data_IF_462311099291
#
_entry.id   IF_462311099291
#
_cell.length_a   1.000
_cell.length_b   1.000
_cell.length_c   1.000
_cell.angle_alpha   90.00
_cell.angle_beta   90.00
_cell.angle_gamma   90.00
#
_symmetry.space_group_name_H-M   'P 1'
#
loop_
_entity.id
_entity.type
_entity.pdbx_description
1 polymer ?
#
# COMPACT_ATOMS: atom_id res chain seq x y z
N UNK A 1 -16.76 1.92 -1.47
CA UNK A 1 -15.65 2.11 -2.08
C UNK A 1 -14.30 1.41 -1.23
N UNK A 2 -13.37 1.49 -1.44
CA UNK A 2 -12.32 0.85 -0.21
C UNK A 2 -10.89 1.66 -0.82
N UNK A 3 -10.42 2.07 0.20
CA UNK A 3 -9.14 2.89 -0.05
C UNK A 3 -7.94 2.62 0.74
N UNK A 4 -7.07 2.08 0.37
CA UNK A 4 -5.54 1.84 0.54
C UNK A 4 -4.24 3.04 0.44
N UNK A 5 -4.32 3.03 1.92
CA UNK A 5 -2.96 4.23 2.44
C UNK A 5 -2.11 3.45 2.52
N UNK A 6 -1.15 3.57 2.11
CA UNK A 6 0.56 3.04 2.08
C UNK A 6 1.32 4.22 2.38
N UNK A 7 2.42 3.95 3.72
CA UNK A 7 3.36 4.73 3.89
C UNK A 7 4.59 3.95 3.45
N UNK A 8 5.04 4.22 2.38
CA UNK A 8 6.26 3.66 2.14
C UNK A 8 7.65 3.63 2.44
N UNK A 9 8.33 2.25 2.36
CA UNK A 9 9.55 2.39 3.39
C UNK A 9 9.46 0.35 4.34
N UNK A 10 10.56 0.44 4.62
CA UNK A 10 10.32 -1.00 5.49
C UNK A 10 9.93 -1.15 6.75
N UNK A 11 10.09 0.60 7.52
CA UNK A 11 8.92 0.37 8.80
C UNK A 11 7.87 1.48 8.37
N UNK A 12 7.40 1.23 6.96
CA UNK A 12 5.93 1.55 6.69
C UNK A 12 4.80 1.09 7.35
N UNK A 13 3.57 0.98 6.68
CA UNK A 13 2.28 0.61 6.78
C UNK A 13 1.69 0.56 5.88
N UNK A 14 0.44 -0.44 5.73
CA UNK A 14 -0.57 -0.28 4.75
C UNK A 14 -1.92 -0.30 5.77
N UNK A 15 -2.63 0.56 5.40
CA UNK A 15 -4.10 1.36 6.18
C UNK A 15 -4.66 1.24 5.30
N UNK A 16 -6.09 0.13 5.41
CA UNK A 16 -7.60 -0.24 4.77
C UNK A 16 -8.62 0.49 5.19
N UNK A 17 -9.15 1.31 4.89
CA UNK A 17 -10.17 2.18 4.31
C UNK A 17 -11.72 1.16 3.89
N UNK A 18 -12.82 0.96 4.45
CA UNK A 18 -13.43 0.32 3.59
C UNK A 18 -14.80 1.43 3.92
N UNK A 19 -15.73 2.16 3.22
CA UNK A 19 -16.83 2.87 3.36
C UNK A 19 -16.51 4.02 4.89
N UNK A 20 -15.72 4.36 4.63
CA UNK A 20 -14.96 5.65 5.90
C UNK A 20 -14.26 4.89 7.09
N UNK A 21 -14.44 3.85 7.36
CA UNK A 21 -13.80 3.19 7.79
C UNK A 21 -12.76 2.28 7.86
N UNK A 22 -11.65 2.48 8.96
CA UNK A 22 -10.23 1.36 8.99
C UNK A 22 -10.74 -0.16 9.35
N UNK A 23 -10.75 -0.94 8.22
CA UNK A 23 -10.81 -2.41 8.56
C UNK A 23 -9.74 -3.27 8.45
N UNK A 24 -8.08 -2.34 8.47
CA UNK A 24 -7.47 -3.49 9.15
C UNK A 24 -6.17 -2.53 8.71
N UNK A 25 -5.35 -3.20 9.45
CA UNK A 25 -3.97 -2.08 9.36
C UNK A 25 -2.85 -3.21 9.33
N UNK A 26 -1.63 -3.45 8.65
CA UNK A 26 -0.46 -3.97 8.63
C UNK A 26 0.90 -3.54 8.21
N UNK A 27 1.68 -4.20 8.39
CA UNK A 27 3.46 -3.51 8.85
C UNK A 27 3.31 -3.60 7.60
N UNK A 28 4.25 -3.19 6.88
CA UNK A 28 4.92 -3.08 5.38
C UNK A 28 5.72 -4.79 5.23
N UNK A 29 4.96 -5.38 4.81
CA UNK A 29 6.22 -7.05 4.38
C UNK A 29 7.49 -6.44 4.00
N UNK A 30 8.23 -7.32 4.29
CA UNK A 30 9.23 -6.94 4.11
C UNK A 30 10.11 -8.38 3.71
N UNK A 31 11.04 -8.49 3.21
CA UNK A 31 11.95 -9.76 2.89
C UNK A 31 13.34 -9.30 3.11
N UNK A 32 14.34 -10.16 3.81
CA UNK A 32 16.28 -9.97 3.89
C UNK A 32 16.61 -10.56 2.66
N UNK A 33 17.19 -9.28 2.10
CA UNK A 33 18.31 -9.47 1.24
C UNK A 33 19.31 -10.22 1.40
N UNK A 34 19.96 -11.41 0.97
CA UNK A 34 20.86 -12.42 1.16
C UNK A 34 21.92 -12.09 1.19
N UNK A 35 22.23 -10.62 1.29
CA UNK A 35 23.30 -10.22 1.81
C UNK A 35 23.51 -9.19 2.50
N UNK A 36 24.22 -9.66 3.73
CA UNK A 36 24.19 -8.15 4.51
C UNK A 36 23.18 -7.92 5.50
N UNK A 37 22.39 -8.71 5.86
CA UNK A 37 21.39 -8.44 6.57
C UNK A 37 20.40 -6.95 6.49
N UNK A 38 20.24 -6.85 5.01
CA UNK A 38 19.75 -6.11 4.62
C UNK A 38 17.99 -6.27 4.35
N UNK A 39 16.81 -5.41 4.95
CA UNK A 39 15.81 -5.80 4.55
C UNK A 39 15.16 -5.29 3.59
N UNK A 40 14.72 -5.55 2.78
CA UNK A 40 13.56 -4.78 1.15
C UNK A 40 12.07 -4.95 1.47
N UNK A 41 11.65 -4.03 1.07
CA UNK A 41 9.49 -3.79 0.57
C UNK A 41 9.62 -5.17 -0.10
N UNK A 42 8.82 -6.28 0.16
CA UNK A 42 8.49 -7.66 -0.57
C UNK A 42 7.24 -7.03 -1.17
N UNK A 43 7.63 -6.79 -2.51
CA UNK A 43 6.41 -6.27 -3.62
C UNK A 43 4.89 -7.50 -3.73
N UNK A 44 6.01 -8.83 -3.67
CA UNK A 44 4.57 -9.95 -4.16
C UNK A 44 4.27 -9.99 -2.66
N UNK A 45 4.93 -9.84 -1.53
CA UNK A 45 3.61 -10.03 -0.64
C UNK A 45 2.52 -8.55 -0.27
N UNK A 46 3.12 -7.89 -0.88
CA UNK A 46 2.06 -6.38 -0.76
C UNK A 46 1.14 -6.44 -1.28
N UNK A 47 1.08 -6.99 -3.01
CA UNK A 47 0.56 -7.33 -3.55
C UNK A 47 -1.14 -8.99 -3.30
N UNK A 48 0.08 -9.32 -2.44
CA UNK A 48 -0.97 -10.53 -1.47
C UNK A 48 -1.93 -10.05 -0.53
N UNK A 49 -1.28 -9.66 -0.05
CA UNK A 49 -2.11 -8.93 1.04
C UNK A 49 -3.34 -7.88 0.74
N UNK A 50 -3.09 -7.05 -0.68
CA UNK A 50 -4.16 -6.42 -0.77
C UNK A 50 -4.93 -7.07 -1.68
N UNK A 51 -4.75 -8.50 -1.83
CA UNK A 51 -5.33 -8.86 -2.91
C UNK A 51 -6.41 -9.97 -1.89
N UNK A 52 -5.99 -10.12 -0.61
CA UNK A 52 -6.98 -10.65 0.41
C UNK A 52 -8.16 -9.88 1.13
N UNK A 53 -7.67 -8.88 0.51
CA UNK A 53 -9.07 -7.52 1.49
C UNK A 53 -9.32 -7.09 0.53
N UNK A 54 -9.64 -6.70 -1.02
CA UNK A 54 -9.86 -6.27 -1.67
C UNK A 54 -11.45 -6.68 -2.35
N UNK A 55 -12.23 -6.93 -1.93
CA UNK A 55 -13.72 -7.94 -1.92
C UNK A 55 -13.64 -7.70 -4.13
N UNK A 56 -14.20 -8.84 -4.62
CA UNK A 56 -13.87 -8.52 -6.20
C UNK A 56 -15.41 -7.40 -6.53
N UNK A 57 -16.22 -7.28 -5.42
CA UNK A 57 -17.63 -6.28 -5.95
C UNK A 57 -15.98 -4.49 -5.70
N UNK A 58 -15.46 -4.66 -5.18
CA UNK A 58 -14.54 -3.32 -5.25
C UNK A 58 -13.64 -3.16 -5.82
N UNK A 59 -13.08 -3.57 -7.17
CA UNK A 59 -12.13 -3.65 -7.71
C UNK A 59 -11.64 -3.15 -8.24
N UNK A 60 -12.64 -2.37 -9.24
CA UNK A 60 -13.01 -1.60 -9.91
C UNK A 60 -13.19 0.19 -9.25
N UNK A 61 -13.40 -0.10 -7.89
CA UNK A 61 -13.58 1.17 -6.99
C UNK A 61 -12.86 1.04 -5.74
N UNK A 62 -11.76 0.89 -5.74
CA UNK A 62 -10.81 0.54 -4.98
C UNK A 62 -9.28 1.95 -5.52
N UNK A 63 -9.40 2.43 -4.55
CA UNK A 63 -8.18 2.94 -4.97
C UNK A 63 -7.12 3.38 -4.03
N UNK A 64 -5.79 3.42 -4.17
CA UNK A 64 -4.61 3.19 -3.64
C UNK A 64 -3.74 4.55 -3.58
N UNK A 65 -3.28 4.80 -1.86
CA UNK A 65 -2.79 6.34 -2.28
C UNK A 65 -2.03 5.80 -1.18
N UNK A 66 -0.24 6.90 -2.31
CA UNK A 66 0.63 6.14 -1.39
C UNK A 66 1.57 7.53 -0.96
N UNK A 67 2.14 7.72 -0.21
CA UNK A 67 3.08 8.59 0.19
C UNK A 67 3.95 8.97 -0.22
N UNK A 68 4.45 10.03 -0.69
CA UNK A 68 6.09 10.12 -0.91
C UNK A 68 6.42 11.48 -0.30
N UNK A 69 7.74 10.91 0.33
CA UNK A 69 8.06 12.00 0.89
C UNK A 69 9.53 12.54 0.43
N UNK A 70 9.04 13.80 -0.16
CA UNK A 70 10.02 14.25 -0.61
C UNK A 70 11.28 14.65 0.16
N UNK A 71 12.53 15.09 -0.65
CA UNK A 71 14.05 15.27 0.22
C UNK A 71 13.91 16.55 1.20
N UNK A 72 13.15 17.45 0.49
CA UNK A 72 12.69 18.86 0.52
C UNK A 72 11.57 19.14 1.72
N UNK A 73 11.74 19.70 2.79
CA UNK A 73 10.68 19.54 3.65
C UNK A 73 9.62 20.74 2.99
N UNK A 74 8.68 20.03 3.54
CA UNK A 74 6.93 20.24 3.02
C UNK A 74 6.68 20.00 2.05
N UNK A 75 7.33 19.25 1.25
CA UNK A 75 7.06 18.39 -0.22
C UNK A 75 6.57 17.41 0.13
N UNK A 76 5.67 16.95 0.85
CA UNK A 76 4.63 15.53 0.14
C UNK A 76 3.81 15.76 -0.54
N UNK A 77 4.07 14.27 -1.40
CA UNK A 77 3.43 14.33 -2.82
C UNK A 77 2.69 12.84 -2.61
N UNK A 78 1.59 12.86 -2.58
CA UNK A 78 0.51 11.66 -2.65
C UNK A 78 -0.08 11.65 -4.10
N UNK A 79 0.50 10.07 -3.94
CA UNK A 79 0.41 9.63 -5.86
C UNK A 79 -1.28 8.47 -5.49
N UNK A 80 -1.89 8.79 -6.37
CA UNK A 80 -3.44 7.98 -6.08
C UNK A 80 -3.65 7.17 -7.27
N UNK A 81 -3.95 6.12 -7.05
CA UNK A 81 -3.87 5.12 -8.28
C UNK A 81 -4.86 4.42 -8.26
N UNK A 82 -6.07 4.17 -9.31
CA UNK A 82 -7.07 3.54 -9.24
C UNK A 82 -6.83 2.11 -9.74
N UNK A 83 -6.95 1.48 -8.67
CA UNK A 83 -6.70 -0.02 -8.51
C UNK A 83 -7.43 -0.62 -9.70
N UNK A 84 -8.41 -0.40 -10.03
CA UNK A 84 -9.01 -1.56 -10.97
C UNK A 84 -9.02 -1.35 -11.98
N UNK A 85 -8.25 -0.11 -12.47
CA UNK A 85 -7.52 0.44 -13.85
C UNK A 85 -6.23 -0.63 -14.01
N UNK A 86 -5.67 -0.37 -12.83
CA UNK A 86 -4.21 -1.27 -12.84
C UNK A 86 -3.76 -2.75 -13.68
N UNK A 87 -5.05 -3.63 -12.93
CA UNK A 87 -4.72 -4.81 -13.53
C UNK A 87 -6.18 -5.42 -14.50
N UNK A 88 -6.72 -4.14 -15.05
CA UNK A 88 -6.99 -4.08 -16.54
C UNK A 88 -6.66 -4.92 -17.71
#
# INVERSE_FOLDING_TARGET
MMIIGIDPGISGSICFFKDGKIIDVIEMPTMTDGKKNKRQVNGSQIYNELMKRIDPHDQGNTRVVIEQVSAMPGQGVTSMFNFGQSFG
#
